data_IF_223868185627
#
_entry.id   IF_223868185627
#
_cell.length_a   1.000
_cell.length_b   1.000
_cell.length_c   1.000
_cell.angle_alpha   90.00
_cell.angle_beta   90.00
_cell.angle_gamma   90.00
#
_symmetry.space_group_name_H-M   'P 1'
#
loop_
_entity.id
_entity.type
_entity.pdbx_description
1 polymer ?
#
# COMPACT_ATOMS: atom_id res chain seq x y z
N UNK A 1 15.53 3.13 -19.26
CA UNK A 1 16.07 2.77 -17.92
C UNK A 1 14.80 1.27 -16.82
N UNK A 2 15.52 0.09 -17.54
CA UNK A 2 14.22 -0.98 -17.10
C UNK A 2 15.15 -1.32 -15.60
N UNK A 3 15.88 -0.76 -14.66
CA UNK A 3 15.99 -1.17 -13.79
C UNK A 3 15.41 -0.35 -12.61
N UNK A 4 14.87 0.84 -13.17
CA UNK A 4 14.21 1.89 -12.40
C UNK A 4 12.16 1.09 -12.59
N UNK A 5 12.01 1.18 -14.26
CA UNK A 5 10.58 0.41 -13.92
C UNK A 5 10.33 -0.93 -13.59
N UNK A 6 11.49 -2.00 -13.71
CA UNK A 6 10.96 -3.32 -12.89
C UNK A 6 10.93 -2.79 -11.27
N UNK A 7 11.90 -1.71 -10.69
CA UNK A 7 11.42 -1.39 -9.68
C UNK A 7 10.03 -0.54 -8.65
N UNK A 8 9.48 0.04 -9.48
CA UNK A 8 8.33 0.65 -9.67
C UNK A 8 7.14 -0.27 -9.95
N UNK A 9 7.55 -1.35 -10.86
CA UNK A 9 6.68 -2.49 -10.96
C UNK A 9 6.30 -3.43 -9.35
N UNK A 10 7.45 -3.72 -9.34
CA UNK A 10 8.18 -3.93 -7.85
C UNK A 10 7.37 -3.74 -6.65
N UNK A 11 6.82 -2.23 -6.60
CA UNK A 11 6.72 -1.72 -4.93
C UNK A 11 5.27 -1.58 -5.36
N UNK A 12 4.89 -1.33 -6.61
CA UNK A 12 3.03 -1.78 -6.89
C UNK A 12 2.90 -2.85 -6.70
N UNK A 13 3.23 -3.83 -7.06
CA UNK A 13 2.45 -5.19 -6.60
C UNK A 13 2.59 -5.33 -5.07
N UNK A 14 3.84 -5.48 -4.58
CA UNK A 14 3.77 -5.18 -3.10
C UNK A 14 2.67 -3.95 -2.20
N UNK A 15 2.70 -3.33 -2.71
CA UNK A 15 1.34 -2.85 -1.88
C UNK A 15 -0.37 -2.97 -1.93
N UNK A 16 -0.13 -3.48 -2.97
CA UNK A 16 -1.43 -4.04 -3.68
C UNK A 16 -1.58 -5.24 -2.75
N UNK A 17 -0.98 -6.02 -2.92
CA UNK A 17 -0.83 -6.98 -2.09
C UNK A 17 -0.97 -7.13 -0.32
N UNK A 18 -0.67 -5.99 -0.08
CA UNK A 18 -0.61 -5.74 1.39
C UNK A 18 -2.41 -4.87 1.60
N UNK A 19 -2.15 -4.26 0.61
CA UNK A 19 -4.00 -3.39 0.93
C UNK A 19 -5.39 -4.67 0.54
N UNK A 20 -4.77 -5.51 -0.70
CA UNK A 20 -5.69 -6.96 -0.40
C UNK A 20 -5.69 -7.14 0.35
N UNK A 21 -4.45 -8.01 0.86
CA UNK A 21 -4.36 -8.90 2.08
C UNK A 21 -5.15 -8.77 3.98
N UNK A 22 -5.64 -7.21 4.09
CA UNK A 22 -6.17 -6.34 4.74
C UNK A 22 -7.46 -6.53 5.22
N UNK A 23 -8.05 -7.00 3.71
CA UNK A 23 -9.05 -6.89 3.53
C UNK A 23 -10.12 -5.56 3.61
N UNK A 24 -9.12 -4.22 3.22
CA UNK A 24 -9.69 -2.78 3.03
C UNK A 24 -10.12 -2.55 1.68
N UNK A 25 -9.78 -3.23 0.94
CA UNK A 25 -10.05 -3.14 -0.51
C UNK A 25 -10.24 -3.68 -1.22
N UNK A 26 -10.55 -4.10 -2.44
CA UNK A 26 -10.92 -5.08 -3.54
C UNK A 26 -9.64 -5.35 -4.52
N UNK A 27 -8.96 -6.02 -4.97
CA UNK A 27 -7.80 -6.14 -6.04
C UNK A 27 -8.13 -5.19 -6.94
N UNK A 28 -9.35 -5.13 -7.88
CA UNK A 28 -10.17 -4.61 -8.95
C UNK A 28 -9.73 -2.41 -8.83
N UNK A 29 -10.23 -2.72 -7.59
CA UNK A 29 -10.02 -1.25 -7.40
C UNK A 29 -8.56 -0.65 -7.15
N UNK A 30 -7.91 -1.57 -6.35
CA UNK A 30 -6.34 -1.24 -6.30
C UNK A 30 -5.55 -1.31 -7.95
N UNK A 31 -6.26 -1.91 -8.69
CA UNK A 31 -5.52 -2.02 -10.27
C UNK A 31 -5.88 -0.54 -10.85
N UNK A 32 -6.83 -0.20 -10.29
CA UNK A 32 -6.99 1.38 -11.28
C UNK A 32 -5.83 2.37 -10.86
N UNK A 33 -5.56 1.76 -9.66
CA UNK A 33 -4.75 3.30 -8.67
C UNK A 33 -3.18 3.70 -9.59
N UNK A 34 -3.06 4.38 -9.11
CA UNK A 34 -1.34 5.11 -9.71
C UNK A 34 -0.49 4.53 -8.58
N UNK A 35 0.72 4.52 -8.66
CA UNK A 35 1.32 4.11 -7.50
C UNK A 35 1.20 5.18 -6.51
N UNK A 36 1.81 6.44 -6.55
CA UNK A 36 1.35 7.56 -5.68
C UNK A 36 -0.13 7.06 -4.85
N UNK A 37 -1.23 7.12 -5.62
CA UNK A 37 -2.26 7.18 -4.60
C UNK A 37 -2.09 5.82 -3.52
N UNK A 38 -1.76 4.40 -4.09
CA UNK A 38 -1.84 3.32 -3.53
C UNK A 38 -0.61 3.34 -2.16
N UNK A 39 0.36 4.52 -2.10
CA UNK A 39 1.32 4.83 -1.31
C UNK A 39 0.49 5.58 0.11
N UNK A 40 -0.07 6.78 -1.04
CA UNK A 40 -1.23 7.26 0.29
C UNK A 40 -2.13 6.33 1.11
N UNK A 41 -2.58 5.56 0.45
CA UNK A 41 -3.60 4.29 1.42
C UNK A 41 -2.58 3.16 1.97
N UNK A 42 -1.45 2.64 1.78
CA UNK A 42 -0.34 1.97 2.75
C UNK A 42 0.12 3.10 3.61
N UNK A 43 0.36 4.57 3.47
CA UNK A 43 0.87 5.30 4.34
C UNK A 43 -0.52 5.38 5.68
N UNK A 44 -1.52 5.86 5.03
CA UNK A 44 -2.80 5.87 5.78
C UNK A 44 -2.63 4.52 7.29
N UNK A 45 -2.68 3.23 6.18
CA UNK A 45 -2.51 2.23 7.18
C UNK A 45 -1.57 1.78 7.66
N UNK A 46 -0.12 2.03 7.46
CA UNK A 46 1.01 2.00 8.49
C UNK A 46 0.55 2.69 9.66
N UNK A 47 0.19 4.34 9.52
CA UNK A 47 -0.21 5.62 10.73
C UNK A 47 -1.45 4.97 11.35
N UNK A 48 -2.32 4.41 10.99
CA UNK A 48 -3.39 3.86 11.84
C UNK A 48 -2.78 2.38 12.61
N UNK A 49 -2.21 1.99 12.43
CA UNK A 49 -1.59 0.60 12.83
C UNK A 49 -0.22 1.32 14.18
N UNK A 50 0.58 2.10 13.69
CA UNK A 50 1.53 2.90 14.87
C UNK A 50 0.21 4.22 15.89
N UNK A 51 -0.46 4.14 15.46
CA UNK A 51 -1.44 5.31 16.01
C UNK A 51 -2.04 3.94 17.40
N UNK A 52 -2.45 2.84 17.16
CA UNK A 52 -2.90 2.14 18.45
C UNK A 52 -1.52 1.54 19.08
N UNK A 53 -0.52 1.89 18.93
CA UNK A 53 0.56 1.45 20.18
C UNK A 53 1.02 2.90 20.78
N UNK A 54 0.12 3.74 20.80
CA UNK A 54 0.29 4.61 21.60
C UNK A 54 -0.31 5.01 22.69
N UNK A 55 -1.78 4.38 22.77
CA UNK A 55 -2.75 4.18 23.86
C UNK A 55 -2.65 3.09 24.94
N UNK A 56 -1.57 2.44 24.98
CA UNK A 56 -1.42 1.19 25.95
C UNK A 56 -0.65 1.34 26.63
N UNK A 57 -0.41 2.41 27.80
CA UNK A 57 0.53 2.35 28.81
C UNK A 57 0.44 3.81 29.30
#
# INVERSE_FOLDING_TARGET
>A
MPVLRNAVRKRREYVISVLTRIGAFRQEDLQLLTLTELEVEYKKLVNKKKGVTKNGQ
#
